data_IF_876460879765
#
_entry.id   IF_876460879765
#
_cell.length_a   1.000
_cell.length_b   1.000
_cell.length_c   1.000
_cell.angle_alpha   90.00
_cell.angle_beta   90.00
_cell.angle_gamma   90.00
#
_symmetry.space_group_name_H-M   'P 1'
#
loop_
_entity.id
_entity.type
_entity.pdbx_description
1 polymer ?
#
# COMPACT_ATOMS: atom_id res chain seq x y z
N UNK A 1 5.98 22.40 -87.96
CA UNK A 1 7.15 22.43 -86.76
C UNK A 1 6.44 22.27 -85.11
N UNK A 2 5.36 21.62 -84.57
CA UNK A 2 4.74 22.57 -83.59
C UNK A 2 4.48 21.51 -82.36
N UNK A 3 4.96 20.12 -82.75
CA UNK A 3 4.53 18.94 -82.32
C UNK A 3 5.53 19.15 -81.02
N UNK A 4 7.07 19.64 -80.76
CA UNK A 4 7.55 19.10 -79.71
C UNK A 4 7.76 20.00 -78.78
N UNK A 5 6.94 21.04 -78.58
CA UNK A 5 6.31 21.75 -77.08
C UNK A 5 5.15 21.40 -76.95
N UNK A 6 4.43 20.88 -77.45
CA UNK A 6 3.12 20.03 -76.44
C UNK A 6 3.46 18.71 -75.82
N UNK A 7 4.67 17.67 -76.55
CA UNK A 7 4.98 17.15 -75.94
C UNK A 7 6.01 16.76 -74.32
N UNK A 8 6.55 18.28 -74.56
CA UNK A 8 7.62 18.96 -73.56
C UNK A 8 6.60 19.25 -72.29
N UNK A 9 5.71 20.24 -72.31
CA UNK A 9 4.41 20.67 -71.60
C UNK A 9 3.62 19.09 -70.74
N UNK A 10 3.46 17.78 -71.31
CA UNK A 10 2.73 16.82 -70.92
C UNK A 10 4.17 16.35 -70.32
N UNK A 11 4.99 16.25 -69.92
CA UNK A 11 6.13 14.90 -69.54
C UNK A 11 6.21 16.43 -68.49
N UNK A 12 6.19 17.32 -68.35
CA UNK A 12 6.10 18.36 -66.97
C UNK A 12 5.08 18.22 -66.20
N UNK A 13 4.07 18.38 -66.59
CA UNK A 13 2.95 17.54 -66.12
C UNK A 13 3.21 16.36 -65.26
N UNK A 14 3.37 15.67 -66.14
CA UNK A 14 3.51 14.03 -65.17
C UNK A 14 4.37 13.55 -64.32
N UNK A 15 5.79 15.00 -64.77
CA UNK A 15 6.76 14.80 -63.32
C UNK A 15 6.06 15.21 -62.49
N UNK A 16 5.48 16.95 -62.21
CA UNK A 16 5.23 17.11 -61.14
C UNK A 16 4.01 16.41 -60.01
N UNK A 17 2.95 15.73 -61.02
CA UNK A 17 2.32 14.77 -60.53
C UNK A 17 2.66 13.49 -59.86
N UNK A 18 3.75 13.40 -60.24
CA UNK A 18 4.37 12.35 -59.29
C UNK A 18 5.12 12.87 -57.92
N UNK A 19 5.04 13.86 -58.62
CA UNK A 19 6.33 14.52 -57.20
C UNK A 19 5.20 15.04 -56.20
N UNK A 20 3.94 15.13 -56.77
CA UNK A 20 2.79 15.80 -55.51
C UNK A 20 2.40 14.49 -54.64
N UNK A 21 2.18 13.39 -55.45
CA UNK A 21 1.93 12.42 -55.07
C UNK A 21 2.59 11.17 -54.16
N UNK A 22 3.75 11.54 -54.24
CA UNK A 22 5.60 10.96 -53.40
C UNK A 22 5.19 12.30 -52.31
N UNK A 23 5.20 13.57 -51.92
CA UNK A 23 5.40 14.49 -50.93
C UNK A 23 3.98 13.51 -49.75
N UNK A 24 3.35 13.79 -50.57
CA UNK A 24 1.67 13.26 -49.95
C UNK A 24 1.85 11.91 -49.17
N UNK A 25 2.04 11.11 -49.87
CA UNK A 25 2.70 9.56 -49.22
C UNK A 25 3.82 10.51 -48.08
N UNK A 26 4.74 10.91 -48.23
CA UNK A 26 6.12 11.08 -47.35
C UNK A 26 4.65 11.88 -46.03
N UNK A 27 3.93 12.96 -46.17
CA UNK A 27 3.63 13.64 -45.05
C UNK A 27 2.88 12.26 -44.34
N UNK A 28 1.75 11.27 -45.21
CA UNK A 28 1.12 10.50 -43.94
C UNK A 28 2.14 9.56 -43.57
N UNK A 29 2.46 9.19 -44.19
CA UNK A 29 3.76 8.09 -43.46
C UNK A 29 4.22 8.36 -42.33
N UNK A 30 4.69 10.26 -42.44
CA UNK A 30 5.70 10.67 -41.12
C UNK A 30 4.21 11.11 -40.22
N UNK A 31 3.06 11.39 -40.60
CA UNK A 31 1.56 11.46 -39.58
C UNK A 31 1.63 10.18 -39.12
N UNK A 32 1.55 9.02 -39.68
CA UNK A 32 1.25 7.96 -38.86
C UNK A 32 1.82 7.38 -37.86
N UNK A 33 3.04 7.54 -38.25
CA UNK A 33 4.67 7.32 -37.48
C UNK A 33 4.49 7.98 -35.92
N UNK A 34 4.14 9.56 -36.85
CA UNK A 34 4.37 10.14 -34.93
C UNK A 34 2.84 9.99 -34.07
N UNK A 35 1.44 9.44 -34.93
CA UNK A 35 0.32 9.07 -34.03
C UNK A 35 0.98 7.53 -33.37
N UNK A 36 1.50 6.37 -34.06
CA UNK A 36 2.05 5.25 -33.31
C UNK A 36 3.39 5.87 -32.33
N UNK A 37 3.68 6.56 -32.24
CA UNK A 37 4.73 7.18 -31.30
C UNK A 37 3.90 7.70 -30.14
N UNK A 38 3.05 8.49 -30.10
CA UNK A 38 2.48 8.62 -29.23
C UNK A 38 1.28 7.92 -28.52
N UNK A 39 0.92 6.89 -29.17
CA UNK A 39 0.30 5.91 -28.90
C UNK A 39 0.65 4.99 -27.93
N UNK A 40 2.06 4.70 -28.37
CA UNK A 40 3.18 3.98 -27.94
C UNK A 40 3.40 4.20 -26.54
N UNK A 41 3.77 6.07 -26.35
CA UNK A 41 4.18 6.79 -25.11
C UNK A 41 2.88 6.47 -23.75
N UNK A 42 1.47 6.70 -24.91
CA UNK A 42 0.21 6.53 -23.56
C UNK A 42 -0.03 5.19 -22.75
N UNK A 43 0.13 4.25 -24.01
CA UNK A 43 0.44 2.58 -23.64
C UNK A 43 1.49 2.53 -22.38
N UNK A 44 2.69 2.69 -22.77
CA UNK A 44 3.59 2.77 -21.90
C UNK A 44 3.07 3.26 -20.56
N UNK A 45 2.89 4.87 -20.57
CA UNK A 45 2.98 5.40 -19.29
C UNK A 45 1.49 4.73 -18.39
N UNK A 46 0.14 4.29 -19.09
CA UNK A 46 -0.71 3.78 -17.81
C UNK A 46 -0.26 2.26 -17.76
N UNK A 47 0.68 1.61 -18.30
CA UNK A 47 0.91 0.47 -17.75
C UNK A 47 2.11 0.76 -16.68
N UNK A 48 3.02 1.34 -16.77
CA UNK A 48 3.62 2.17 -15.75
C UNK A 48 3.03 2.58 -14.36
N UNK A 49 1.39 3.27 -14.54
CA UNK A 49 0.65 3.62 -13.81
C UNK A 49 -0.03 2.52 -12.73
N UNK A 50 -0.48 1.35 -13.91
CA UNK A 50 -1.25 0.33 -12.98
C UNK A 50 -0.33 -0.35 -12.64
N UNK A 51 1.07 -0.29 -12.82
CA UNK A 51 1.76 -1.21 -11.99
C UNK A 51 2.46 -0.59 -10.75
N UNK A 52 2.15 0.53 -10.42
CA UNK A 52 2.64 1.35 -9.31
C UNK A 52 1.37 1.35 -8.58
N UNK A 53 -0.20 1.08 -9.10
CA UNK A 53 -1.21 1.12 -8.08
C UNK A 53 -1.59 -0.17 -7.55
N UNK A 54 -0.96 -1.26 -8.14
CA UNK A 54 -0.80 -2.87 -8.14
C UNK A 54 -0.21 -2.68 -6.74
N UNK A 55 1.46 -2.76 -7.21
CA UNK A 55 2.06 -2.73 -5.94
C UNK A 55 1.93 -2.09 -4.72
N UNK A 56 1.04 -0.69 -4.85
CA UNK A 56 0.48 0.30 -3.45
C UNK A 56 -0.39 -0.86 -2.95
N UNK A 57 -1.40 -1.30 -3.82
CA UNK A 57 -1.96 -2.86 -3.22
C UNK A 57 -1.66 -3.61 -2.41
N UNK A 58 -1.05 -4.56 -2.78
CA UNK A 58 -0.24 -5.72 -2.12
C UNK A 58 0.23 -5.25 -0.79
N UNK A 59 1.03 -4.05 -1.23
CA UNK A 59 1.84 -3.25 -0.10
C UNK A 59 0.70 -3.49 0.92
N UNK A 60 -0.17 -2.47 0.54
CA UNK A 60 -1.02 -2.21 2.06
C UNK A 60 -2.16 -3.41 2.34
N UNK A 61 -2.47 -4.11 1.44
CA UNK A 61 -2.89 -5.48 1.79
C UNK A 61 -2.13 -6.41 2.50
N UNK A 62 -0.75 -6.12 3.09
CA UNK A 62 0.37 -7.13 3.67
C UNK A 62 0.26 -6.46 5.07
N UNK A 63 -0.02 -4.75 4.84
CA UNK A 63 -0.28 -4.23 5.81
C UNK A 63 -1.04 -4.54 6.57
N UNK A 64 -2.59 -4.67 5.85
CA UNK A 64 -3.34 -4.87 6.76
C UNK A 64 -3.53 -6.27 7.19
N UNK A 65 -3.28 -7.21 6.54
CA UNK A 65 -3.19 -8.57 7.12
C UNK A 65 -2.03 -8.85 8.32
N UNK A 66 -1.08 -7.74 8.47
CA UNK A 66 -0.36 -7.84 9.37
C UNK A 66 -0.45 -7.34 10.83
N UNK A 67 -1.44 -6.16 10.20
CA UNK A 67 -2.10 -4.78 11.46
C UNK A 67 -2.91 -6.52 12.18
N UNK A 68 -4.00 -6.96 11.56
CA UNK A 68 -4.80 -7.69 11.62
C UNK A 68 -4.66 -8.72 13.13
N UNK A 69 -3.22 -9.79 12.72
CA UNK A 69 -2.94 -10.86 13.02
C UNK A 69 -2.15 -10.26 14.46
N UNK A 70 -1.52 -9.12 14.42
CA UNK A 70 -1.21 -8.03 15.67
C UNK A 70 -2.48 -7.99 16.43
N UNK A 71 -3.55 -7.14 15.80
CA UNK A 71 -4.40 -7.10 16.84
C UNK A 71 -5.05 -8.56 17.74
N UNK A 72 -5.26 -9.60 16.73
CA UNK A 72 -5.78 -11.06 17.37
C UNK A 72 -4.52 -11.22 18.74
N UNK A 73 -3.60 -11.25 18.33
CA UNK A 73 -2.23 -11.58 19.01
C UNK A 73 -2.65 -10.97 20.42
N UNK A 74 -2.62 -9.33 20.38
CA UNK A 74 -2.83 -8.71 21.10
C UNK A 74 -3.70 -9.01 22.31
N UNK A 75 -5.11 -9.48 21.58
CA UNK A 75 -6.20 -9.94 22.39
C UNK A 75 -6.08 -11.18 22.97
N UNK A 76 -5.41 -12.17 22.47
CA UNK A 76 -5.58 -13.23 23.20
C UNK A 76 -4.23 -13.25 24.29
N UNK A 77 -3.38 -12.17 24.38
CA UNK A 77 -2.54 -11.80 25.30
C UNK A 77 -3.31 -11.35 26.48
N UNK A 78 -4.26 -10.36 26.10
CA UNK A 78 -5.00 -9.64 26.90
C UNK A 78 -5.82 -10.59 27.64
N UNK A 79 -6.89 -11.50 27.15
CA UNK A 79 -7.00 -12.74 28.01
C UNK A 79 -6.73 -13.71 28.81
N UNK A 80 -5.09 -14.46 28.02
CA UNK A 80 -4.20 -14.54 29.17
C UNK A 80 -4.04 -13.93 30.40
N UNK A 81 -3.70 -12.54 30.02
CA UNK A 81 -3.65 -11.87 31.42
C UNK A 81 -4.27 -11.74 32.22
N UNK A 82 -5.87 -11.22 32.06
CA UNK A 82 -6.74 -11.37 32.75
C UNK A 82 -7.45 -12.87 33.27
N UNK A 83 -7.18 -14.20 32.42
CA UNK A 83 -7.58 -15.32 33.21
C UNK A 83 -6.73 -15.61 34.62
N UNK A 84 -5.27 -14.71 34.56
CA UNK A 84 -4.34 -15.31 35.41
C UNK A 84 -4.41 -13.96 36.59
N UNK A 85 -5.16 -13.19 36.24
CA UNK A 85 -5.25 -11.90 37.37
C UNK A 85 -6.56 -13.02 38.23
N UNK A 86 -7.22 -13.50 37.32
CA UNK A 86 -8.53 -13.98 38.03
C UNK A 86 -8.28 -15.31 38.85
N UNK A 87 -7.17 -15.89 38.31
CA UNK A 87 -6.95 -16.95 39.13
C UNK A 87 -6.18 -17.08 40.34
N UNK A 88 -5.30 -15.18 40.27
CA UNK A 88 -4.29 -14.63 41.73
C UNK A 88 -5.51 -14.58 42.16
N UNK A 89 -6.61 -14.05 41.74
CA UNK A 89 -7.83 -13.44 43.21
C UNK A 89 -8.70 -14.52 43.74
N UNK A 90 -8.79 -15.94 42.95
CA UNK A 90 -9.24 -16.89 43.77
C UNK A 90 -7.91 -17.39 44.45
N UNK A 91 -6.70 -17.99 44.22
CA UNK A 91 -5.88 -18.39 44.79
C UNK A 91 -5.85 -17.73 46.49
N UNK A 92 -5.96 -16.09 46.03
CA UNK A 92 -5.73 -15.16 47.39
C UNK A 92 -7.11 -15.72 48.50
N UNK A 93 -8.41 -15.71 47.76
CA UNK A 93 -9.52 -16.10 48.88
C UNK A 93 -9.19 -17.10 49.06
N UNK A 94 -8.74 -18.18 48.34
CA UNK A 94 -8.22 -19.45 49.11
C UNK A 94 -8.31 -19.62 50.50
N UNK A 95 -6.45 -19.04 49.91
CA UNK A 95 -5.58 -18.92 51.14
C UNK A 95 -5.74 -18.64 52.14
N UNK A 96 -6.52 -17.50 52.24
CA UNK A 96 -7.11 -16.89 53.48
C UNK A 96 -8.63 -17.45 54.09
N UNK A 97 -9.20 -18.08 53.38
CA UNK A 97 -10.11 -19.58 53.67
C UNK A 97 -9.42 -20.66 54.62
N UNK A 98 -8.43 -21.12 53.88
CA UNK A 98 -7.52 -21.87 54.30
C UNK A 98 -7.04 -21.46 55.81
N UNK A 99 -6.36 -20.18 56.39
CA UNK A 99 -5.83 -19.54 57.11
C UNK A 99 -6.74 -19.79 58.55
N UNK A 100 -8.06 -19.38 57.87
CA UNK A 100 -9.15 -19.10 59.06
C UNK A 100 -9.88 -20.45 59.10
N UNK A 101 -9.53 -21.76 58.63
CA UNK A 101 -10.09 -23.15 59.20
C UNK A 101 -8.90 -23.69 59.96
N UNK A 102 -7.41 -23.06 59.72
CA UNK A 102 -6.01 -24.13 60.79
C UNK A 102 -5.57 -24.50 59.73
N UNK A 103 -5.55 -24.78 58.40
CA UNK A 103 -5.89 -25.72 57.50
C UNK A 103 -4.28 -25.58 56.57
N UNK A 104 -3.27 -26.25 55.71
CA UNK A 104 -2.24 -25.16 55.47
C UNK A 104 -2.84 -25.76 53.53
N UNK A 105 -2.68 -24.47 53.18
CA UNK A 105 -3.18 -24.19 51.49
C UNK A 105 -1.69 -25.25 50.97
N UNK A 106 -3.09 -25.90 50.05
CA UNK A 106 -2.38 -27.29 49.23
C UNK A 106 -2.31 -26.89 47.97
N UNK A 107 -2.26 -25.79 47.43
CA UNK A 107 -2.61 -25.31 46.14
C UNK A 107 -1.43 -24.75 45.65
N UNK A 108 -0.78 -24.49 44.29
CA UNK A 108 0.42 -24.02 44.04
C UNK A 108 -0.11 -22.48 43.81
N UNK A 109 0.90 -21.32 44.07
CA UNK A 109 0.50 -19.85 43.46
C UNK A 109 0.09 -20.24 41.83
N UNK A 110 -0.75 -18.87 41.41
CA UNK A 110 -0.66 -19.11 39.66
C UNK A 110 0.58 -19.13 39.27
N UNK A 111 0.82 -19.22 38.02
CA UNK A 111 2.24 -18.91 37.01
C UNK A 111 1.78 -17.83 36.03
N UNK A 112 1.88 -17.11 35.92
CA UNK A 112 1.50 -16.29 34.25
C UNK A 112 2.90 -17.33 33.17
N UNK A 113 1.96 -17.99 32.51
CA UNK A 113 3.03 -18.51 30.98
C UNK A 113 3.83 -17.76 30.28
N UNK A 114 4.29 -18.03 29.20
CA UNK A 114 5.08 -16.93 28.29
C UNK A 114 3.98 -16.05 27.42
N UNK A 115 3.79 -15.36 27.63
CA UNK A 115 3.02 -14.59 26.29
C UNK A 115 3.43 -14.70 25.24
N UNK A 116 2.54 -14.03 24.00
CA UNK A 116 3.44 -14.65 22.92
C UNK A 116 4.09 -13.16 22.11
N UNK A 117 5.24 -13.14 21.72
CA UNK A 117 5.83 -11.98 20.86
C UNK A 117 5.16 -11.38 20.13
N UNK A 118 5.17 -9.97 20.01
CA UNK A 118 4.62 -9.39 19.12
C UNK A 118 5.04 -9.78 17.42
N UNK A 119 4.47 -9.86 16.42
CA UNK A 119 4.59 -10.23 15.34
C UNK A 119 5.57 -9.37 14.49
N UNK A 120 6.82 -9.88 14.09
CA UNK A 120 7.41 -8.73 12.84
C UNK A 120 7.29 -8.03 11.99
N UNK A 121 6.97 -6.81 11.74
CA UNK A 121 6.63 -6.08 11.22
C UNK A 121 7.57 -6.31 9.42
N UNK A 122 6.32 -6.39 8.56
CA UNK A 122 6.97 -6.93 7.41
C UNK A 122 7.77 -6.02 6.51
N UNK A 123 8.67 -6.37 5.78
CA UNK A 123 9.70 -5.64 5.53
C UNK A 123 9.50 -5.71 3.93
N UNK A 124 9.63 -4.41 3.45
CA UNK A 124 9.46 -3.78 2.09
C UNK A 124 10.52 -3.18 1.51
N UNK A 125 11.53 -4.39 0.51
CA UNK A 125 12.51 -3.62 0.08
C UNK A 125 12.37 -2.37 -1.02
N UNK A 126 12.75 -1.04 -0.34
CA UNK A 126 12.19 0.28 -0.91
C UNK A 126 12.93 0.16 -2.18
N UNK A 127 12.38 -0.51 -3.39
CA UNK A 127 12.80 0.18 -4.98
C UNK A 127 12.79 0.99 -4.68
N UNK A 128 14.76 1.97 -4.62
CA UNK A 128 15.27 2.91 -4.34
C UNK A 128 14.80 4.13 -5.21
N UNK A 129 14.48 4.96 -5.48
CA UNK A 129 13.82 6.11 -5.93
C UNK A 129 12.69 6.56 -5.98
N UNK A 130 12.63 7.78 -5.47
CA UNK A 130 11.05 8.91 -5.27
C UNK A 130 10.14 8.50 -4.39
N UNK A 131 10.76 9.09 -2.97
CA UNK A 131 9.84 9.14 -2.02
C UNK A 131 8.99 10.20 -1.69
N UNK A 132 8.02 10.47 -2.56
CA UNK A 132 7.27 11.47 -2.37
C UNK A 132 6.72 11.58 -1.29
N UNK A 133 7.36 12.66 -0.30
CA UNK A 133 7.23 13.04 1.09
C UNK A 133 5.65 13.30 1.21
N UNK A 134 4.88 12.09 1.82
CA UNK A 134 3.54 11.92 2.44
C UNK A 134 2.89 12.35 3.25
N UNK A 135 3.11 13.60 3.44
CA UNK A 135 1.90 14.16 4.89
C UNK A 135 1.45 13.47 5.99
N UNK A 136 2.31 13.38 6.90
CA UNK A 136 1.47 12.71 8.60
C UNK A 136 0.99 13.87 8.95
N UNK A 137 -0.25 13.47 8.58
CA UNK A 137 -1.51 14.31 9.15
C UNK A 137 -1.64 13.56 10.98
N UNK A 138 -0.76 14.02 11.56
CA UNK A 138 -0.32 14.17 12.93
C UNK A 138 -1.38 14.23 14.00
N UNK A 139 -2.83 13.28 13.79
CA UNK A 139 -4.08 13.17 14.65
C UNK A 139 -3.35 13.52 16.44
N UNK A 140 -2.62 14.35 16.59
CA UNK A 140 -2.66 14.90 18.14
C UNK A 140 -3.71 14.86 18.78
N UNK A 141 -4.16 13.93 18.90
CA UNK A 141 -5.23 13.71 20.29
C UNK A 141 -4.26 14.07 21.82
N UNK A 142 -4.43 15.63 22.08
CA UNK A 142 -4.49 16.18 23.55
C UNK A 142 -5.15 15.65 23.81
N UNK A 143 -5.41 15.09 25.06
CA UNK A 143 -5.86 14.83 26.10
C UNK A 143 -5.70 15.58 27.45
N UNK A 144 -6.34 16.15 27.12
CA UNK A 144 -6.19 17.49 28.24
C UNK A 144 -7.25 16.91 29.43
N UNK A 145 -7.37 15.81 29.87
CA UNK A 145 -8.16 15.03 30.89
C UNK A 145 -7.62 15.65 32.69
N UNK A 146 -7.11 17.16 32.85
CA UNK A 146 -6.96 17.56 33.93
C UNK A 146 -8.47 17.39 35.01
N UNK A 147 -8.27 16.31 35.91
CA UNK A 147 -9.27 15.85 36.83
C UNK A 147 -9.54 17.33 37.77
N UNK A 148 -10.72 17.57 38.02
CA UNK A 148 -11.14 18.25 38.98
C UNK A 148 -11.33 17.43 40.47
N UNK A 149 -10.83 18.11 41.35
CA UNK A 149 -11.09 17.92 42.72
C UNK A 149 -10.81 19.20 43.57
N UNK A 150 -12.07 19.55 43.92
CA UNK A 150 -12.11 20.56 44.84
C UNK A 150 -13.10 19.68 46.12
N UNK A 151 -12.77 19.50 47.21
CA UNK A 151 -13.68 18.69 47.91
C UNK A 151 -14.45 19.12 49.11
N UNK A 152 -15.26 19.02 50.06
CA UNK A 152 -16.47 19.45 50.57
C UNK A 152 -16.05 18.98 51.82
#
# INVERSE_FOLDING_TARGET
MVGRAKFQAKRKQVLSEHQEEALSDAINTYQEQQQRSEEDRRTNEELGHDERRKQRGERADMMAMWKEAGAAQLEHNRVQIQVHKEALVAWEVEKDLAKVERCRPGWNHPKLGKLESPLPKPMFESVQGVEMDGNEDNDGMGSDGGGSTEED
#
